data_IF_954165753856
#
_entry.id   IF_954165753856
#
_cell.length_a   1.000
_cell.length_b   1.000
_cell.length_c   1.000
_cell.angle_alpha   90.00
_cell.angle_beta   90.00
_cell.angle_gamma   90.00
#
_symmetry.space_group_name_H-M   'P 1'
#
loop_
_entity.id
_entity.type
_entity.pdbx_description
1 polymer ?
#
# COMPACT_ATOMS: atom_id res chain seq x y z
N UNK A 1 22.55 0.74 23.53
CA UNK A 1 21.01 1.14 23.51
C UNK A 1 20.70 1.52 21.93
N UNK A 2 20.96 2.92 21.32
CA UNK A 2 20.67 3.21 20.09
C UNK A 2 20.65 1.63 18.46
N UNK A 3 22.02 0.99 19.42
CA UNK A 3 21.93 -0.15 18.09
C UNK A 3 21.10 -1.29 18.32
N UNK A 4 20.97 -2.07 20.09
CA UNK A 4 20.36 -2.67 20.47
C UNK A 4 18.81 -2.66 19.77
N UNK A 5 17.96 -1.64 19.53
CA UNK A 5 17.22 -0.98 19.47
C UNK A 5 16.92 -1.27 18.13
N UNK A 6 17.72 -1.14 16.75
CA UNK A 6 17.95 -1.01 15.65
C UNK A 6 17.91 -2.56 15.12
N UNK A 7 18.43 -3.60 15.91
CA UNK A 7 18.12 -4.78 15.58
C UNK A 7 17.01 -5.42 16.17
N UNK A 8 16.70 -5.46 16.96
CA UNK A 8 15.08 -5.66 17.38
C UNK A 8 13.86 -4.75 16.55
N UNK A 9 13.45 -4.66 15.09
CA UNK A 9 12.67 -3.50 14.70
C UNK A 9 11.23 -3.76 14.57
N UNK A 10 10.51 -2.84 15.33
CA UNK A 10 9.35 -2.96 15.81
C UNK A 10 8.19 -2.37 14.58
N UNK A 11 8.47 -1.69 13.29
CA UNK A 11 8.13 -1.38 12.10
C UNK A 11 8.67 -1.84 11.08
N UNK A 12 7.69 -2.52 9.99
CA UNK A 12 8.23 -2.82 8.84
C UNK A 12 7.37 -1.84 7.93
N UNK A 13 7.73 -1.05 6.96
CA UNK A 13 7.81 -0.17 5.60
C UNK A 13 8.01 -1.24 4.78
N UNK A 14 6.00 -1.47 4.06
CA UNK A 14 6.62 -1.98 2.75
C UNK A 14 6.29 -0.68 1.69
N UNK A 15 7.24 -0.20 1.20
CA UNK A 15 7.34 1.16 0.11
C UNK A 15 8.49 1.23 -0.68
N UNK A 16 9.42 0.33 -0.48
CA UNK A 16 10.94 0.85 -1.12
C UNK A 16 11.02 0.50 -2.85
N UNK A 17 10.58 0.10 -3.57
CA UNK A 17 10.35 0.06 -4.66
C UNK A 17 9.25 -1.09 -5.29
N UNK A 18 8.96 -0.70 -6.47
CA UNK A 18 7.85 -1.61 -7.13
C UNK A 18 6.42 -1.19 -6.36
N UNK A 19 5.35 -2.35 -6.77
CA UNK A 19 4.15 -2.54 -6.19
C UNK A 19 4.20 -3.56 -4.93
N UNK A 20 4.37 -3.28 -3.58
CA UNK A 20 4.03 -4.20 -2.99
C UNK A 20 2.90 -5.01 -2.87
N UNK A 21 1.95 -4.94 -2.90
CA UNK A 21 0.85 -5.15 -3.26
C UNK A 21 0.23 -6.78 -4.06
N UNK A 22 1.27 -6.82 -4.90
CA UNK A 22 1.54 -7.49 -6.33
C UNK A 22 2.60 -8.86 -5.49
N UNK A 23 3.02 -9.21 -4.61
CA UNK A 23 3.40 -9.92 -3.90
C UNK A 23 2.11 -11.19 -3.52
N UNK A 24 2.27 -12.20 -4.18
CA UNK A 24 1.14 -13.03 -3.96
C UNK A 24 1.07 -13.74 -2.80
N UNK A 25 2.16 -13.48 -1.81
CA UNK A 25 1.85 -13.64 -0.45
C UNK A 25 2.00 -12.28 0.91
N UNK A 26 2.05 -11.82 -0.25
CA UNK A 26 1.71 -10.09 1.19
C UNK A 26 0.82 -10.40 2.09
N UNK A 27 -0.38 -11.07 2.36
CA UNK A 27 -1.36 -11.38 3.74
C UNK A 27 -0.29 -12.21 4.58
N UNK A 28 0.57 -13.30 3.80
CA UNK A 28 1.00 -14.37 4.44
C UNK A 28 2.29 -13.54 5.27
N UNK A 29 2.80 -12.38 4.58
CA UNK A 29 4.07 -12.17 4.77
C UNK A 29 3.78 -10.50 6.26
N UNK A 30 2.78 -9.95 5.98
CA UNK A 30 2.34 -9.44 6.66
C UNK A 30 1.71 -10.32 8.11
N UNK A 31 1.07 -11.07 8.09
CA UNK A 31 0.41 -12.22 9.29
C UNK A 31 1.78 -12.88 9.97
N UNK A 32 2.76 -13.12 9.58
CA UNK A 32 4.26 -13.37 9.95
C UNK A 32 4.63 -11.96 10.42
N UNK A 33 4.69 -10.74 10.11
CA UNK A 33 5.30 -9.36 11.27
C UNK A 33 4.18 -9.86 11.88
N UNK A 34 2.86 -9.40 12.18
CA UNK A 34 1.79 -8.59 13.16
C UNK A 34 2.13 -10.42 14.37
N UNK A 35 2.36 -11.24 13.83
CA UNK A 35 2.69 -12.43 15.14
C UNK A 35 4.10 -11.97 15.97
N UNK A 36 4.83 -11.28 15.20
CA UNK A 36 6.12 -10.71 15.34
C UNK A 36 5.94 -9.78 16.49
N UNK A 37 4.75 -9.05 16.81
CA UNK A 37 4.06 -7.77 16.80
C UNK A 37 5.30 -6.40 16.06
N UNK A 38 5.50 -6.71 15.04
CA UNK A 38 6.19 -5.98 14.09
C UNK A 38 5.24 -5.10 13.14
N UNK A 39 4.89 -3.92 13.69
CA UNK A 39 3.73 -3.48 13.05
C UNK A 39 4.20 -3.11 11.00
N UNK A 40 3.16 -2.76 10.43
CA UNK A 40 3.06 -2.86 8.77
C UNK A 40 2.56 -1.58 8.42
N UNK A 41 3.53 -0.91 7.53
CA UNK A 41 3.09 0.37 6.61
C UNK A 41 3.14 -0.34 5.45
N UNK A 42 1.92 -0.36 5.03
CA UNK A 42 2.16 -0.57 3.31
C UNK A 42 1.81 0.59 2.45
N UNK A 43 2.36 0.83 1.26
CA UNK A 43 1.85 2.16 -0.08
C UNK A 43 2.25 1.38 -0.98
N UNK A 44 0.66 1.73 -1.47
CA UNK A 44 0.54 1.39 -3.07
C UNK A 44 0.09 2.51 -3.77
N UNK A 45 0.63 2.45 -5.40
CA UNK A 45 0.07 3.66 -5.95
C UNK A 45 -1.21 3.79 -6.62
N UNK A 46 -1.82 2.72 -6.43
CA UNK A 46 -3.73 2.60 -6.17
C UNK A 46 -4.01 2.05 -7.93
N UNK A 47 -3.13 1.38 -8.46
CA UNK A 47 -3.18 0.34 -9.67
C UNK A 47 -3.82 -0.91 -9.41
N UNK A 48 -3.70 -1.37 -8.20
CA UNK A 48 -4.42 -2.84 -8.31
C UNK A 48 -5.73 -2.61 -7.13
N UNK A 49 -7.32 -2.16 -7.45
CA UNK A 49 -8.41 -1.90 -6.39
C UNK A 49 -8.51 -3.19 -5.91
N UNK A 50 -8.44 -4.26 -6.95
CA UNK A 50 -8.94 -5.48 -6.44
C UNK A 50 -7.88 -6.14 -5.56
N UNK A 51 -6.68 -6.18 -5.01
CA UNK A 51 -6.08 -6.55 -4.28
C UNK A 51 -6.09 -5.62 -3.57
N UNK A 52 -6.31 -4.07 -3.29
CA UNK A 52 -6.72 -3.75 -2.16
C UNK A 52 -7.70 -3.84 -1.44
N UNK A 53 -9.16 -4.74 -2.21
CA UNK A 53 -9.82 -4.89 -1.31
C UNK A 53 -9.75 -6.38 -0.61
N UNK A 54 -8.53 -7.32 -1.19
CA UNK A 54 -8.21 -8.54 -1.15
C UNK A 54 -7.17 -8.19 0.28
N UNK A 55 -6.42 -7.64 0.79
CA UNK A 55 -5.66 -7.18 1.42
C UNK A 55 -5.78 -7.56 2.95
N UNK A 56 -5.35 -8.53 3.61
CA UNK A 56 -5.52 -8.57 4.85
C UNK A 56 -5.49 -7.06 5.80
N UNK A 57 -5.98 -6.59 6.49
CA UNK A 57 -5.57 -5.89 7.80
C UNK A 57 -4.27 -5.84 7.78
N UNK A 58 -3.72 -4.44 7.52
CA UNK A 58 -2.06 -4.20 7.89
C UNK A 58 -1.91 -2.69 9.07
N UNK A 59 -1.34 -2.40 9.27
CA UNK A 59 -1.52 -0.95 10.62
C UNK A 59 -1.91 -0.18 10.26
N UNK A 60 -1.51 0.27 8.86
CA UNK A 60 -1.27 1.62 8.14
C UNK A 60 -1.29 1.11 6.73
N UNK A 61 -2.52 1.27 6.05
CA UNK A 61 -2.50 1.52 4.52
C UNK A 61 -2.36 2.85 3.71
N UNK A 62 -1.10 2.96 2.65
CA UNK A 62 -1.10 4.79 2.35
C UNK A 62 -1.26 4.25 0.58
N UNK A 63 -2.31 4.89 0.28
CA UNK A 63 -2.20 5.21 -1.54
C UNK A 63 -1.65 6.23 -1.87
N UNK A 64 -0.39 6.17 -2.73
CA UNK A 64 0.07 7.49 -3.41
C UNK A 64 -0.45 8.17 -4.16
N UNK A 65 -1.11 8.96 -4.54
CA UNK A 65 -1.54 10.21 -5.09
C UNK A 65 -1.26 10.88 -5.99
N UNK A 66 -0.50 11.19 -6.80
CA UNK A 66 0.96 11.53 -7.20
C UNK A 66 0.13 12.85 -8.48
N UNK A 67 -1.10 12.92 -8.66
CA UNK A 67 -2.00 13.90 -9.50
C UNK A 67 -3.38 13.82 -8.98
N UNK A 68 -3.39 15.07 -9.33
CA UNK A 68 -4.95 15.41 -9.15
C UNK A 68 -5.97 15.46 -10.26
N UNK A 69 -5.82 15.14 -11.42
CA UNK A 69 -6.38 14.84 -12.49
C UNK A 69 -6.12 13.56 -13.24
N UNK A 70 -7.05 13.42 -14.04
CA UNK A 70 -6.11 12.61 -15.50
C UNK A 70 -4.89 12.93 -16.22
N UNK A 71 -5.09 13.58 -16.73
CA UNK A 71 -4.34 14.54 -17.64
C UNK A 71 -2.99 14.43 -16.84
N UNK A 72 -2.63 15.31 -15.67
CA UNK A 72 -1.63 15.64 -14.97
C UNK A 72 -1.21 13.82 -14.51
N UNK A 73 -2.04 12.61 -14.36
CA UNK A 73 -1.80 11.40 -13.71
C UNK A 73 -0.85 10.83 -15.21
N UNK A 74 -1.30 11.04 -16.32
CA UNK A 74 -0.72 10.69 -17.39
C UNK A 74 0.37 11.20 -17.79
N UNK A 75 0.51 12.39 -17.25
CA UNK A 75 2.09 13.13 -17.87
C UNK A 75 3.26 13.18 -17.02
N UNK A 76 2.52 12.55 -15.43
CA UNK A 76 3.80 12.81 -14.15
C UNK A 76 3.78 11.46 -14.36
N UNK A 77 2.68 10.67 -14.13
CA UNK A 77 3.37 8.90 -13.71
C UNK A 77 3.60 8.15 -14.79
N UNK A 78 3.30 8.46 -16.02
CA UNK A 78 3.59 7.84 -17.08
C UNK A 78 2.71 6.18 -16.97
N UNK A 79 1.74 6.14 -16.76
CA UNK A 79 1.30 4.48 -16.19
C UNK A 79 1.06 3.64 -17.63
N UNK A 80 1.40 2.27 -16.77
CA UNK A 80 1.54 1.14 -17.73
C UNK A 80 0.24 1.13 -17.84
N UNK A 81 -0.79 1.36 -17.28
CA UNK A 81 -2.39 0.97 -17.36
C UNK A 81 -2.94 2.18 -18.11
N UNK A 82 -3.61 1.73 -18.94
CA UNK A 82 -4.90 2.87 -20.00
C UNK A 82 -5.54 3.40 -19.35
N UNK A 83 -6.36 2.50 -18.11
CA UNK A 83 -7.34 2.95 -17.21
C UNK A 83 -6.87 3.39 -16.10
N UNK A 84 -5.47 4.22 -15.95
CA UNK A 84 -4.84 4.62 -14.47
C UNK A 84 -5.45 5.19 -13.80
N UNK A 85 -6.49 6.26 -14.49
CA UNK A 85 -7.17 7.13 -13.46
C UNK A 85 -8.49 6.19 -13.04
N UNK A 86 -9.08 5.74 -13.70
CA UNK A 86 -10.00 4.93 -12.98
C UNK A 86 -9.91 3.74 -12.31
N UNK A 87 -8.04 3.08 -12.33
CA UNK A 87 -7.84 2.31 -11.19
C UNK A 87 -7.86 3.02 -9.90
N UNK A 88 -7.33 4.63 -10.00
CA UNK A 88 -6.85 5.30 -9.12
C UNK A 88 -8.09 5.35 -8.16
N UNK A 89 -9.07 5.96 -8.71
CA UNK A 89 -10.79 5.82 -8.30
C UNK A 89 -11.25 4.60 -7.79
N UNK A 90 -11.01 3.70 -8.38
CA UNK A 90 -11.78 2.38 -7.77
C UNK A 90 -10.20 1.98 -6.36
N UNK A 91 -9.73 2.27 -6.29
CA UNK A 91 -8.92 2.13 -5.13
C UNK A 91 -9.26 3.03 -4.21
N UNK A 92 -9.23 4.43 -4.39
CA UNK A 92 -10.00 5.24 -3.60
C UNK A 92 -11.18 4.53 -2.78
N UNK A 93 -11.66 3.92 -3.57
CA UNK A 93 -13.23 3.10 -3.06
C UNK A 93 -13.00 2.40 -2.30
N UNK A 94 -11.89 1.36 -2.59
CA UNK A 94 -11.80 0.43 -2.06
C UNK A 94 -11.36 0.51 -0.26
N UNK A 95 -10.47 1.93 -0.42
CA UNK A 95 -9.94 2.32 0.86
C UNK A 95 -10.59 2.27 1.78
N UNK A 96 -12.11 3.06 1.08
CA UNK A 96 -13.14 3.58 2.04
C UNK A 96 -13.79 2.28 2.80
N UNK A 97 -13.82 1.14 1.88
CA UNK A 97 -14.72 0.20 2.02
C UNK A 97 -13.68 -0.62 3.51
N UNK A 98 -12.71 -0.89 3.36
CA UNK A 98 -11.73 -0.97 4.31
C UNK A 98 -12.39 -0.48 6.08
N UNK A 99 -12.43 -1.59 7.00
CA UNK A 99 -12.86 -1.13 8.40
C UNK A 99 -11.19 -1.09 8.98
N UNK A 100 -10.39 -0.20 8.55
CA UNK A 100 -8.67 -0.22 9.05
C UNK A 100 -8.33 1.43 9.29
N UNK A 101 -6.64 1.31 9.93
CA UNK A 101 -6.10 2.62 9.18
C UNK A 101 -5.83 2.93 8.16
N UNK A 102 -6.45 4.27 7.81
CA UNK A 102 -6.02 4.43 6.24
C UNK A 102 -5.88 5.85 5.98
N UNK A 103 -4.79 6.10 5.12
CA UNK A 103 -3.95 7.26 5.19
C UNK A 103 -4.06 7.38 3.06
N UNK A 104 -4.44 8.83 2.87
CA UNK A 104 -4.10 9.08 1.36
C UNK A 104 -2.83 10.38 1.17
#
# INVERSE_FOLDING_TARGET
>A
ERLQEALSPQHCALSLVGEPIMYPHINQLTAMLHERRISTFLVTNGQHPELIRTLSPVTQLYLSVDAPSEDALVKIDRPLFKDAWGRLLDSVDALRERRGRTGF
#
